data_IF_035359395042
#
_entry.id   IF_035359395042
#
_cell.length_a   1.000
_cell.length_b   1.000
_cell.length_c   1.000
_cell.angle_alpha   90.00
_cell.angle_beta   90.00
_cell.angle_gamma   90.00
#
_symmetry.space_group_name_H-M   'P 1'
#
loop_
_entity.id
_entity.type
_entity.pdbx_description
1 polymer ?
#
# COMPACT_ATOMS: atom_id res chain seq x y z
N UNK A 1 10.56 -8.76 -25.08
CA UNK A 1 9.97 -9.49 -24.40
C UNK A 1 9.96 -9.91 -22.89
N UNK A 2 9.15 -10.14 -22.15
CA UNK A 2 9.14 -9.92 -20.99
C UNK A 2 9.50 -10.80 -20.26
N UNK A 3 10.44 -10.87 -18.88
CA UNK A 3 10.64 -12.46 -18.75
C UNK A 3 10.06 -12.79 -17.50
N UNK A 4 9.45 -13.60 -16.48
CA UNK A 4 8.92 -13.95 -15.19
C UNK A 4 9.82 -14.82 -14.69
N UNK A 5 10.19 -14.77 -13.30
CA UNK A 5 11.00 -16.04 -12.57
C UNK A 5 10.73 -15.57 -11.16
N UNK A 6 10.94 -16.83 -10.43
CA UNK A 6 10.63 -16.30 -8.89
C UNK A 6 12.56 -17.09 -8.50
N UNK A 7 12.71 -16.62 -7.66
CA UNK A 7 14.38 -16.78 -6.86
C UNK A 7 13.85 -17.01 -5.36
N UNK A 8 14.97 -18.09 -4.89
CA UNK A 8 15.25 -18.17 -3.69
C UNK A 8 16.63 -17.83 -3.80
N UNK A 9 16.96 -16.92 -2.34
CA UNK A 9 18.96 -16.84 -2.02
C UNK A 9 18.98 -17.68 -1.35
N UNK A 10 20.33 -18.41 -1.54
CA UNK A 10 20.77 -19.89 -0.37
C UNK A 10 21.23 -18.94 1.09
N UNK A 11 20.58 -19.78 2.39
CA UNK A 11 20.60 -18.99 3.21
C UNK A 11 18.86 -17.77 3.41
N UNK A 12 18.48 -17.12 1.98
CA UNK A 12 17.61 -16.56 2.14
C UNK A 12 16.20 -16.53 3.06
N UNK A 13 16.05 -15.77 4.00
CA UNK A 13 14.63 -15.87 4.35
C UNK A 13 13.50 -14.97 2.98
N UNK A 14 14.09 -15.15 2.44
CA UNK A 14 13.18 -14.26 1.33
C UNK A 14 13.04 -15.13 -0.15
N UNK A 15 11.57 -15.05 -0.60
CA UNK A 15 11.18 -15.65 -1.60
C UNK A 15 10.98 -14.27 -2.88
N UNK A 16 11.54 -14.33 -3.99
CA UNK A 16 11.40 -13.24 -4.71
C UNK A 16 10.92 -13.72 -5.97
N UNK A 17 9.67 -12.83 -6.95
CA UNK A 17 8.99 -13.16 -7.90
C UNK A 17 9.34 -11.52 -8.71
N UNK A 18 10.10 -11.83 -10.05
CA UNK A 18 10.20 -10.65 -10.64
C UNK A 18 9.35 -10.61 -11.91
N UNK A 19 9.18 -9.85 -13.27
CA UNK A 19 8.91 -9.55 -14.09
C UNK A 19 9.96 -8.37 -14.23
N UNK A 20 10.50 -8.73 -15.72
CA UNK A 20 11.79 -7.97 -16.23
C UNK A 20 11.68 -7.62 -17.65
N UNK A 21 12.03 -6.82 -18.15
CA UNK A 21 12.12 -6.45 -20.10
C UNK A 21 13.65 -7.33 -20.42
N UNK A 22 13.47 -7.11 -21.49
CA UNK A 22 14.79 -7.74 -22.35
C UNK A 22 16.08 -7.52 -21.46
N UNK A 23 16.19 -6.37 -21.10
CA UNK A 23 17.15 -5.69 -20.90
C UNK A 23 18.11 -6.19 -19.14
N UNK A 24 16.96 -7.20 -18.38
CA UNK A 24 16.75 -7.11 -17.03
C UNK A 24 16.44 -6.17 -16.25
N UNK A 25 15.94 -4.68 -16.60
CA UNK A 25 15.32 -3.62 -15.68
C UNK A 25 14.28 -4.14 -14.93
N UNK A 26 13.60 -4.56 -13.67
CA UNK A 26 12.62 -4.78 -12.85
C UNK A 26 11.78 -3.83 -12.99
N UNK A 27 10.20 -4.69 -13.87
CA UNK A 27 8.93 -3.48 -13.90
C UNK A 27 8.38 -3.82 -12.61
N UNK A 28 7.76 -5.70 -12.30
CA UNK A 28 7.31 -5.19 -11.31
C UNK A 28 8.41 -6.81 -10.36
N UNK A 29 8.04 -6.36 -8.75
CA UNK A 29 8.56 -7.31 -7.96
C UNK A 29 7.26 -7.54 -7.18
N UNK A 30 7.26 -8.78 -6.14
CA UNK A 30 6.68 -9.44 -5.30
C UNK A 30 7.77 -10.05 -4.44
N UNK A 31 8.26 -9.88 -3.22
CA UNK A 31 9.20 -10.41 -2.33
C UNK A 31 8.31 -11.40 -0.73
N UNK A 32 8.20 -11.87 -1.00
CA UNK A 32 7.72 -12.79 0.46
C UNK A 32 8.66 -13.15 1.86
N UNK A 33 8.83 -13.15 2.61
CA UNK A 33 9.67 -13.18 3.65
C UNK A 33 8.79 -14.50 4.74
N UNK A 34 8.81 -15.47 4.61
CA UNK A 34 8.46 -16.81 6.14
C UNK A 34 8.35 -16.68 7.29
N UNK A 35 9.43 -16.07 7.97
CA UNK A 35 9.30 -15.03 9.15
C UNK A 35 8.49 -14.46 9.30
N UNK A 36 7.90 -13.10 8.15
CA UNK A 36 6.81 -12.89 8.63
C UNK A 36 5.38 -13.42 8.82
N UNK A 37 4.46 -12.74 9.18
CA UNK A 37 3.12 -13.01 9.27
C UNK A 37 2.33 -12.45 8.87
N UNK A 38 1.38 -12.95 7.89
CA UNK A 38 0.79 -11.65 7.47
C UNK A 38 -0.51 -11.38 7.79
N UNK A 39 -1.14 -10.28 8.01
CA UNK A 39 -2.25 -9.61 8.32
C UNK A 39 -3.30 -10.72 8.20
N UNK A 40 -3.58 -10.62 9.22
CA UNK A 40 -5.44 -11.54 9.42
C UNK A 40 -6.54 -11.17 8.22
N UNK A 41 -6.62 -9.94 7.54
CA UNK A 41 -7.23 -9.39 6.64
C UNK A 41 -7.00 -10.00 5.56
N UNK A 42 -5.78 -10.22 5.40
CA UNK A 42 -4.86 -10.69 4.31
C UNK A 42 -5.11 -12.15 4.24
N UNK A 43 -4.89 -12.59 4.80
CA UNK A 43 -5.06 -14.12 5.04
C UNK A 43 -6.36 -14.82 4.66
N UNK A 44 -7.28 -14.54 5.34
CA UNK A 44 -8.79 -14.92 4.93
C UNK A 44 -9.17 -14.15 3.28
N UNK A 45 -9.00 -13.78 2.71
CA UNK A 45 -8.65 -13.03 1.23
C UNK A 45 -8.78 -13.74 0.38
N UNK A 46 -8.54 -15.52 0.56
CA UNK A 46 -8.16 -16.18 -0.67
C UNK A 46 -6.47 -17.27 -0.36
N UNK A 47 -6.50 -18.45 -1.47
CA UNK A 47 -5.80 -19.22 -1.58
C UNK A 47 -4.30 -18.74 -1.46
N UNK A 48 -3.24 -19.24 -0.64
CA UNK A 48 -1.62 -19.05 -1.28
C UNK A 48 -1.34 -20.36 -2.21
N UNK A 49 0.01 -19.71 -3.19
CA UNK A 49 0.56 -20.53 -3.86
C UNK A 49 1.82 -20.78 -3.35
N UNK A 50 2.64 -21.86 -3.69
CA UNK A 50 3.91 -22.05 -3.41
C UNK A 50 4.93 -21.13 -4.02
N UNK A 51 5.58 -20.95 -3.20
CA UNK A 51 6.40 -19.89 -3.24
C UNK A 51 5.96 -18.08 -2.96
N UNK A 52 4.63 -18.39 -2.10
CA UNK A 52 4.33 -17.01 -1.27
C UNK A 52 4.27 -17.36 0.23
N UNK A 53 4.83 -18.09 0.78
CA UNK A 53 4.52 -18.05 2.27
C UNK A 53 5.28 -17.22 2.96
N UNK A 54 4.66 -16.81 4.15
CA UNK A 54 4.65 -16.08 4.76
C UNK A 54 4.35 -14.43 4.08
N UNK A 55 4.54 -13.29 4.69
CA UNK A 55 4.10 -12.23 4.31
C UNK A 55 5.07 -11.66 3.19
N UNK A 56 4.07 -10.76 2.43
CA UNK A 56 5.08 -10.10 1.80
C UNK A 56 5.38 -8.79 1.96
N UNK A 57 6.85 -8.57 1.62
CA UNK A 57 7.32 -7.38 2.40
C UNK A 57 7.72 -6.43 0.86
N UNK A 58 7.57 -6.80 -0.32
CA UNK A 58 7.85 -5.66 -1.50
C UNK A 58 6.65 -6.29 -2.32
N UNK A 59 6.13 -5.32 -3.04
CA UNK A 59 4.90 -5.53 -4.27
C UNK A 59 4.75 -4.22 -4.78
N UNK A 60 6.39 -4.17 -5.00
CA UNK A 60 6.38 -2.87 -6.05
C UNK A 60 6.32 -2.85 -8.17
N UNK A 61 5.68 -1.77 -8.48
CA UNK A 61 5.30 -1.72 -10.20
C UNK A 61 6.47 -0.58 -10.32
N UNK A 62 7.21 -0.07 -11.51
CA UNK A 62 7.61 0.60 -11.85
C UNK A 62 7.01 1.72 -12.42
N UNK A 63 5.96 0.90 -13.20
CA UNK A 63 4.85 1.45 -14.23
C UNK A 63 4.03 2.37 -13.10
N UNK A 64 3.60 2.02 -11.84
CA UNK A 64 3.01 2.68 -10.83
C UNK A 64 3.57 3.53 -10.08
N UNK A 65 4.56 3.23 -9.74
CA UNK A 65 5.83 4.46 -9.17
C UNK A 65 5.85 5.48 -10.35
N UNK A 66 6.25 5.80 -11.49
CA UNK A 66 6.30 6.79 -12.54
C UNK A 66 5.22 7.55 -12.74
N UNK A 67 4.12 6.89 -12.79
CA UNK A 67 2.47 7.40 -12.95
C UNK A 67 2.37 8.47 -11.85
N UNK A 68 2.72 7.61 -10.30
CA UNK A 68 2.54 8.30 -9.34
C UNK A 68 3.44 9.76 -9.04
N UNK A 69 4.33 10.07 -9.87
CA UNK A 69 5.56 10.20 -9.92
C UNK A 69 5.08 11.73 -10.53
N UNK A 70 4.78 11.57 -11.92
CA UNK A 70 3.75 12.40 -12.73
C UNK A 70 2.53 12.84 -12.33
N UNK A 71 1.61 12.17 -11.83
CA UNK A 71 0.47 13.05 -10.96
C UNK A 71 0.46 13.77 -9.77
N UNK A 72 1.03 13.11 -9.14
CA UNK A 72 1.52 13.56 -7.35
C UNK A 72 2.58 13.79 -7.21
N UNK A 73 3.81 13.88 -7.41
CA UNK A 73 4.79 14.23 -7.29
C UNK A 73 6.07 13.24 -5.96
N UNK A 74 6.84 13.80 -5.37
CA UNK A 74 7.54 12.85 -4.51
C UNK A 74 7.08 12.43 -3.47
N UNK A 75 6.29 13.14 -3.01
CA UNK A 75 4.97 13.03 -1.86
C UNK A 75 4.72 11.20 -2.53
N UNK A 76 3.80 11.14 -3.45
CA UNK A 76 2.93 9.70 -3.15
C UNK A 76 3.85 8.95 -3.72
N UNK A 77 5.38 8.54 -4.72
CA UNK A 77 6.24 8.08 -4.92
C UNK A 77 6.97 7.16 -3.03
N UNK A 78 7.17 8.48 -2.22
CA UNK A 78 7.62 8.13 -0.45
C UNK A 78 6.35 7.33 0.06
N UNK A 79 5.04 7.59 -0.18
CA UNK A 79 4.15 6.66 0.23
C UNK A 79 3.60 5.00 -0.50
N UNK A 80 3.88 5.79 -1.97
CA UNK A 80 3.76 4.28 -2.46
C UNK A 80 4.85 3.51 -1.83
N UNK A 81 6.38 3.49 -1.71
CA UNK A 81 7.54 3.03 -0.89
C UNK A 81 7.34 2.37 0.27
N UNK A 82 6.36 3.42 1.15
CA UNK A 82 6.13 2.51 2.35
C UNK A 82 5.34 1.91 2.33
N UNK A 83 3.72 1.90 1.87
CA UNK A 83 3.16 0.66 1.69
C UNK A 83 3.81 -0.45 0.75
N UNK A 84 4.08 -0.49 -0.60
CA UNK A 84 4.42 -1.51 -1.01
C UNK A 84 6.31 -1.95 -1.42
N UNK A 85 6.76 -0.95 -0.65
CA UNK A 85 8.33 -0.97 -0.33
C UNK A 85 9.03 -0.69 -2.01
N UNK A 86 10.48 -1.01 -1.51
CA UNK A 86 11.09 -0.10 -3.17
C UNK A 86 11.19 -1.62 -4.13
N UNK A 87 11.23 -1.37 -5.31
CA UNK A 87 11.44 -2.44 -6.01
C UNK A 87 13.29 -2.01 -6.56
N UNK A 88 14.23 -3.40 -6.37
CA UNK A 88 15.18 -3.21 -6.60
C UNK A 88 14.88 -2.57 -8.59
N UNK A 89 16.21 -2.20 -8.60
CA UNK A 89 16.11 -1.49 -10.60
C UNK A 89 16.35 -2.05 -11.17
N UNK A 90 17.23 -3.40 -11.01
CA UNK A 90 17.44 -4.29 -12.02
C UNK A 90 18.04 -5.71 -11.27
N UNK A 91 17.79 -7.05 -12.14
CA UNK A 91 17.32 -8.52 -11.40
C UNK A 91 18.85 -8.20 -11.19
N UNK A 92 20.10 -8.06 -11.61
CA UNK A 92 21.11 -8.29 -11.38
C UNK A 92 21.70 -7.69 -9.98
N UNK A 93 21.06 -6.36 -9.50
CA UNK A 93 21.30 -5.75 -8.04
C UNK A 93 20.90 -7.01 -7.53
N UNK A 94 19.84 -7.98 -7.63
CA UNK A 94 19.54 -9.11 -6.93
C UNK A 94 20.70 -10.27 -6.76
N UNK A 95 21.52 -10.37 -7.91
CA UNK A 95 22.26 -11.31 -8.27
C UNK A 95 23.94 -11.30 -7.52
N UNK A 96 23.82 -10.54 -6.75
CA UNK A 96 24.81 -10.56 -5.43
C UNK A 96 25.26 -11.31 -4.61
N UNK A 97 24.10 -12.08 -4.32
CA UNK A 97 24.27 -13.95 -3.34
C UNK A 97 24.35 -14.95 -4.38
N UNK A 98 25.54 -15.10 -4.28
CA UNK A 98 26.47 -16.34 -5.13
C UNK A 98 25.29 -17.53 -4.46
N UNK A 99 24.60 -18.35 -5.47
CA UNK A 99 24.52 -19.33 -5.56
C UNK A 99 22.75 -19.99 -5.45
N UNK A 100 22.18 -18.51 -5.89
CA UNK A 100 20.61 -18.14 -5.93
C UNK A 100 20.25 -18.84 -7.37
N UNK A 101 18.93 -19.68 -7.22
CA UNK A 101 18.86 -20.55 -8.37
C UNK A 101 17.18 -19.41 -8.73
N UNK A 102 17.38 -19.30 -10.07
CA UNK A 102 16.33 -18.74 -10.87
C UNK A 102 15.29 -19.80 -11.19
N UNK A 103 14.00 -19.75 -11.07
CA UNK A 103 13.39 -20.27 -11.83
C UNK A 103 12.11 -19.70 -12.57
N UNK A 104 12.29 -19.98 -14.14
CA UNK A 104 11.30 -19.41 -15.11
C UNK A 104 9.83 -19.59 -14.73
N UNK A 105 8.56 -18.71 -14.65
CA UNK A 105 7.41 -18.73 -14.20
C UNK A 105 6.65 -18.72 -15.45
N UNK A 106 5.40 -18.74 -15.34
CA UNK A 106 4.44 -18.35 -16.18
C UNK A 106 3.75 -17.36 -16.06
N UNK A 107 3.37 -16.71 -17.10
CA UNK A 107 2.25 -14.92 -16.66
C UNK A 107 1.47 -15.45 -15.68
N UNK A 108 0.61 -16.24 -15.61
CA UNK A 108 -0.60 -16.95 -14.47
C UNK A 108 0.04 -16.75 -13.57
N UNK A 109 1.06 -17.69 -12.66
CA UNK A 109 1.74 -17.47 -11.71
C UNK A 109 2.25 -16.75 -11.34
N UNK A 110 2.64 -15.67 -12.23
CA UNK A 110 3.43 -14.28 -11.24
C UNK A 110 2.39 -13.23 -11.15
N UNK A 111 0.83 -13.57 -11.84
CA UNK A 111 -0.28 -12.89 -11.38
C UNK A 111 -0.60 -12.82 -9.89
N UNK A 112 -0.62 -14.10 -9.79
CA UNK A 112 -0.97 -14.78 -8.76
C UNK A 112 -0.57 -14.22 -7.62
N UNK A 113 1.24 -14.58 -7.51
CA UNK A 113 1.95 -14.25 -6.42
C UNK A 113 1.79 -12.75 -6.47
N UNK A 114 2.31 -12.18 -7.44
CA UNK A 114 1.74 -10.43 -7.43
C UNK A 114 0.75 -10.04 -7.01
N UNK A 115 -0.97 -10.42 -6.85
CA UNK A 115 -1.95 -10.47 -5.89
C UNK A 115 -1.92 -10.78 -5.09
N UNK A 116 -1.32 -11.82 -4.54
CA UNK A 116 -0.91 -11.67 -2.76
C UNK A 116 -0.09 -10.76 -2.27
N UNK A 117 0.79 -11.00 -3.14
CA UNK A 117 1.99 -9.65 -2.60
C UNK A 117 1.09 -8.08 -2.28
N UNK A 118 0.28 -7.77 -3.23
CA UNK A 118 -0.68 -6.28 -2.91
C UNK A 118 -1.40 -6.43 -2.06
N UNK A 119 -1.97 -7.31 -2.05
CA UNK A 119 -2.45 -7.85 -0.96
C UNK A 119 -2.39 -7.97 0.20
N UNK A 120 -1.78 -8.30 0.76
CA UNK A 120 -0.53 -8.54 1.76
C UNK A 120 -0.08 -7.47 1.94
N UNK A 121 1.03 -6.56 1.27
CA UNK A 121 1.03 -5.21 1.59
C UNK A 121 0.18 -4.20 1.77
N UNK A 122 -1.16 -4.16 1.29
CA UNK A 122 -2.42 -3.44 0.97
C UNK A 122 -3.16 -3.77 3.04
N UNK A 123 -2.68 -4.30 3.22
CA UNK A 123 -3.03 -4.72 4.96
C UNK A 123 -2.69 -4.28 6.41
N UNK A 124 -1.03 -4.53 5.42
CA UNK A 124 0.39 -4.62 6.28
C UNK A 124 0.51 -2.93 6.80
N UNK A 125 0.14 -2.17 8.08
CA UNK A 125 0.79 -0.85 8.72
C UNK A 125 1.37 -0.70 7.91
N UNK A 126 1.29 0.56 8.01
CA UNK A 126 2.31 0.90 7.24
C UNK A 126 2.95 2.02 8.87
N UNK A 127 4.13 1.76 9.41
CA UNK A 127 4.51 2.00 10.59
C UNK A 127 5.49 3.62 10.29
N UNK A 128 6.06 3.13 8.56
CA UNK A 128 7.47 4.55 8.47
C UNK A 128 6.94 5.12 7.69
N UNK A 129 7.61 6.18 6.78
CA UNK A 129 7.16 7.32 6.12
C UNK A 129 6.68 8.04 6.03
N UNK A 130 6.18 8.68 5.48
CA UNK A 130 6.03 10.54 5.17
C UNK A 130 4.64 10.95 6.33
N UNK A 131 3.71 9.32 6.19
CA UNK A 131 2.69 9.54 6.78
C UNK A 131 2.12 7.88 7.61
N UNK A 132 3.01 7.77 8.52
CA UNK A 132 2.95 6.93 9.26
C UNK A 132 1.61 6.63 10.45
N UNK A 133 0.88 5.47 10.09
CA UNK A 133 -0.11 5.14 10.91
C UNK A 133 0.17 5.62 12.52
N UNK A 134 -1.38 6.16 13.02
CA UNK A 134 -0.66 6.83 14.50
C UNK A 134 -0.53 8.22 14.42
N UNK A 135 -0.03 8.73 13.12
CA UNK A 135 0.32 10.36 12.62
C UNK A 135 -0.69 11.04 13.33
N UNK A 136 -0.72 11.94 13.77
CA UNK A 136 -1.78 13.62 13.19
C UNK A 136 -1.57 14.03 11.99
N UNK A 137 -2.83 14.47 11.31
CA UNK A 137 -3.28 15.58 10.16
C UNK A 137 -4.13 16.12 10.56
N UNK A 138 -4.08 17.54 10.15
CA UNK A 138 -5.23 18.64 10.27
C UNK A 138 -6.10 18.43 8.72
N UNK A 139 -7.38 18.43 9.06
CA UNK A 139 -7.89 18.31 7.31
C UNK A 139 -9.16 18.87 7.34
N UNK A 140 -9.66 19.34 6.07
CA UNK A 140 -10.74 19.80 6.06
C UNK A 140 -11.67 18.85 5.40
N UNK A 141 -12.97 18.65 6.10
CA UNK A 141 -13.58 17.65 5.85
C UNK A 141 -14.81 18.27 4.28
N UNK A 142 -14.32 17.34 3.30
CA UNK A 142 -14.54 18.52 2.14
C UNK A 142 -16.28 17.69 1.43
N UNK A 143 -16.67 16.85 1.81
CA UNK A 143 -17.81 15.75 1.19
C UNK A 143 -18.15 14.59 1.85
N UNK A 144 -19.58 14.48 1.28
CA UNK A 144 -20.21 13.12 1.93
C UNK A 144 -20.68 12.61 1.06
N UNK A 145 -19.58 11.39 -0.01
CA UNK A 145 -19.79 11.31 -1.19
C UNK A 145 -21.41 10.55 -1.87
N UNK A 146 -21.77 10.20 -0.29
CA UNK A 146 -23.04 9.56 -0.71
C UNK A 146 -24.02 9.44 0.00
N UNK A 147 -24.21 10.97 1.04
CA UNK A 147 -24.84 11.22 1.74
C UNK A 147 -24.24 11.15 3.19
N UNK A 148 -24.78 11.61 4.55
CA UNK A 148 -24.22 11.46 5.89
C UNK A 148 -24.61 9.76 6.43
N UNK A 149 -23.82 9.25 7.03
CA UNK A 149 -24.08 7.90 7.64
C UNK A 149 -24.00 6.40 6.29
N UNK A 150 -23.90 6.81 5.31
CA UNK A 150 -23.54 6.07 4.10
C UNK A 150 -21.97 4.90 4.41
N UNK A 151 -21.30 6.17 3.73
CA UNK A 151 -19.91 5.11 3.58
C UNK A 151 -18.59 5.82 4.30
N UNK A 152 -18.59 7.17 4.29
CA UNK A 152 -17.66 8.10 5.23
C UNK A 152 -18.10 9.64 4.67
N UNK A 153 -16.01 10.05 4.99
CA UNK A 153 -16.05 11.36 4.65
C UNK A 153 -14.90 11.34 3.79
N UNK A 154 -14.87 12.52 2.43
CA UNK A 154 -14.04 13.06 1.92
C UNK A 154 -12.80 14.07 2.72
N UNK A 155 -11.65 13.87 2.67
CA UNK A 155 -11.13 15.00 3.62
C UNK A 155 -9.99 15.70 2.68
N UNK A 156 -10.09 16.97 2.79
CA UNK A 156 -9.12 17.61 2.19
C UNK A 156 -7.58 17.67 3.14
N UNK A 157 -6.63 17.85 2.51
CA UNK A 157 -5.67 18.07 3.40
C UNK A 157 -4.79 18.91 2.88
N UNK A 158 -3.55 19.07 3.89
CA UNK A 158 -2.91 19.91 2.61
C UNK A 158 -1.41 19.47 2.44
N UNK A 159 -1.81 18.20 1.82
CA UNK A 159 -1.07 17.29 0.96
C UNK A 159 -1.56 17.09 -0.55
N UNK A 160 -1.09 16.76 -1.42
CA UNK A 160 -1.29 16.77 -2.75
C UNK A 160 -2.23 15.05 -2.45
N UNK A 161 -2.52 14.69 -1.50
CA UNK A 161 -3.65 13.59 -1.15
C UNK A 161 -5.13 13.66 -0.84
N UNK A 162 -5.61 12.46 -1.51
CA UNK A 162 -6.93 12.92 -0.52
C UNK A 162 -6.99 11.99 0.65
N UNK A 163 -7.68 12.58 1.47
CA UNK A 163 -7.97 11.87 2.97
C UNK A 163 -9.68 11.25 3.06
N UNK A 164 -9.78 9.93 3.56
CA UNK A 164 -10.76 9.26 4.06
C UNK A 164 -10.95 9.15 5.07
N UNK A 165 -12.28 9.27 5.63
CA UNK A 165 -12.19 8.52 6.87
C UNK A 165 -13.97 7.22 6.80
N UNK A 166 -13.51 6.30 7.26
CA UNK A 166 -14.62 5.20 6.79
C UNK A 166 -15.82 5.15 8.39
N UNK A 167 -17.09 5.12 7.66
CA UNK A 167 -18.54 4.88 8.36
C UNK A 167 -17.53 4.59 10.04
N UNK A 168 -17.30 3.78 9.90
CA UNK A 168 -16.76 2.55 10.89
C UNK A 168 -15.96 3.15 12.03
N UNK A 169 -15.38 4.27 11.36
CA UNK A 169 -14.57 5.67 12.39
C UNK A 169 -15.62 6.35 13.20
N UNK A 170 -16.28 7.20 12.27
CA UNK A 170 -17.45 8.07 12.78
C UNK A 170 -18.59 7.85 13.48
N UNK A 171 -18.96 6.35 14.13
CA UNK A 171 -19.66 6.47 14.94
C UNK A 171 -21.45 6.42 14.60
N UNK A 172 -22.30 7.04 15.28
CA UNK A 172 -23.80 7.12 15.05
C UNK A 172 -23.58 8.48 13.99
N UNK A 173 -24.52 8.67 13.26
CA UNK A 173 -24.58 9.46 11.68
C UNK A 173 -24.50 11.34 12.15
N UNK A 174 -25.84 11.32 13.52
CA UNK A 174 -25.55 12.72 13.66
C UNK A 174 -24.31 13.56 14.32
N UNK A 175 -23.25 12.69 14.75
CA UNK A 175 -22.01 13.50 15.40
C UNK A 175 -20.90 13.40 14.28
N UNK A 176 -21.70 13.21 12.62
CA UNK A 176 -20.14 13.27 12.14
C UNK A 176 -20.33 14.87 11.31
N UNK A 177 -18.75 14.93 11.66
CA UNK A 177 -18.45 16.54 11.18
C UNK A 177 -19.18 17.21 9.85
N UNK A 178 -19.85 18.09 9.78
CA UNK A 178 -20.02 18.82 8.81
C UNK A 178 -18.96 19.03 7.66
N UNK A 179 -19.42 19.46 6.63
CA UNK A 179 -18.90 19.94 5.40
C UNK A 179 -18.38 21.25 5.82
N UNK A 180 -17.00 21.64 5.03
CA UNK A 180 -16.47 22.42 5.56
C UNK A 180 -15.29 22.58 7.18
N UNK A 181 -15.83 21.42 7.89
CA UNK A 181 -15.38 21.41 8.93
C UNK A 181 -13.84 21.07 9.18
N UNK A 182 -12.66 21.72 9.84
CA UNK A 182 -11.48 21.38 10.30
C UNK A 182 -11.15 20.24 11.50
N UNK A 183 -10.55 19.42 11.16
CA UNK A 183 -10.73 18.14 12.30
C UNK A 183 -9.24 17.50 12.12
N UNK A 184 -9.20 17.36 13.28
CA UNK A 184 -7.52 16.57 13.86
C UNK A 184 -8.15 15.16 13.53
N UNK A 185 -7.69 14.88 12.91
CA UNK A 185 -7.73 12.91 12.10
C UNK A 185 -6.20 12.22 12.93
N UNK A 186 -6.14 11.12 13.25
CA UNK A 186 -4.95 10.21 12.88
C UNK A 186 -5.00 8.91 11.86
N UNK A 187 -3.55 9.34 11.35
CA UNK A 187 -3.11 8.39 10.04
C UNK A 187 -3.70 6.96 10.49
N UNK A 188 -4.49 5.98 10.00
CA UNK A 188 -5.21 4.95 9.88
C UNK A 188 -3.79 3.95 8.91
N UNK A 189 -3.59 4.75 7.61
CA UNK A 189 -2.90 3.90 6.74
C UNK A 189 -2.50 4.73 5.41
N UNK A 190 -2.06 4.14 4.36
CA UNK A 190 -2.20 4.87 2.97
C UNK A 190 -2.81 3.67 1.98
N UNK A 191 -3.77 3.87 1.26
CA UNK A 191 -4.22 2.79 0.33
C UNK A 191 -4.26 3.46 -0.91
N UNK A 192 -4.16 2.47 -1.64
CA UNK A 192 -4.08 2.62 -3.39
C UNK A 192 -5.04 2.06 -4.22
N UNK A 193 -5.85 2.89 -4.70
CA UNK A 193 -7.03 2.73 -5.23
C UNK A 193 -6.54 1.63 -6.57
N UNK A 194 -7.08 0.06 -6.76
CA UNK A 194 -7.55 -0.30 -7.95
C UNK A 194 -7.99 0.42 -8.73
N UNK A 195 -7.67 1.04 -9.65
CA UNK A 195 -7.56 1.85 -10.65
C UNK A 195 -6.77 2.04 -11.83
N UNK A 196 -7.31 1.67 -13.04
CA UNK A 196 -5.97 2.37 -14.11
C UNK A 196 -4.71 2.91 -14.00
N UNK A 197 -5.21 3.65 -12.98
CA UNK A 197 -3.83 4.61 -12.54
C UNK A 197 -3.90 4.25 -10.80
N UNK A 198 -2.86 3.82 -10.30
CA UNK A 198 -2.93 3.79 -8.53
C UNK A 198 -3.05 5.47 -8.46
N UNK A 199 -3.85 5.99 -7.44
CA UNK A 199 -4.42 6.90 -6.77
C UNK A 199 -4.10 6.64 -5.39
N UNK A 200 -2.88 7.89 -4.42
CA UNK A 200 -2.97 7.90 -3.21
C UNK A 200 -4.15 8.09 -2.42
N UNK A 201 -4.85 7.40 -1.18
CA UNK A 201 -6.01 7.86 -0.43
C UNK A 201 -5.31 7.33 1.17
N UNK A 202 -5.16 8.71 1.47
CA UNK A 202 -5.07 8.49 3.34
C UNK A 202 -6.17 7.91 4.18
N UNK A 203 -6.59 7.00 4.76
CA UNK A 203 -6.93 6.41 6.03
C UNK A 203 -7.14 6.94 6.63
N UNK A 204 -7.96 7.62 7.66
CA UNK A 204 -7.94 8.82 8.33
C UNK A 204 -9.04 8.12 9.40
N UNK A 205 -9.02 8.50 11.13
CA UNK A 205 -9.83 8.76 12.14
C UNK A 205 -9.68 9.95 12.91
N UNK A 206 -11.18 10.46 12.96
CA UNK A 206 -11.10 11.61 13.98
C UNK A 206 -10.51 11.54 14.89
N UNK A 207 -10.01 12.12 15.56
CA UNK A 207 -9.19 11.96 16.62
C UNK A 207 -10.38 12.82 17.84
N UNK A 208 -11.17 12.39 18.77
CA UNK A 208 -11.77 13.50 19.62
C UNK A 208 -12.08 14.90 19.73
N UNK A 209 -12.95 15.57 19.45
CA UNK A 209 -12.75 17.09 19.51
C UNK A 209 -12.42 17.39 20.77
N UNK A 210 -11.49 18.30 21.14
CA UNK A 210 -11.63 18.72 22.81
C UNK A 210 -12.93 19.20 22.70
N UNK A 211 -13.89 18.99 23.65
CA UNK A 211 -14.98 20.21 23.37
C UNK A 211 -13.82 21.62 23.65
N UNK A 212 -14.70 22.39 23.46
CA UNK A 212 -13.81 24.10 23.93
C UNK A 212 -14.24 24.23 25.04
N UNK A 213 -13.28 24.09 25.94
CA UNK A 213 -13.67 24.02 27.75
C UNK A 213 -14.61 25.79 27.64
N UNK A 214 -15.63 25.07 28.54
CA UNK A 214 -16.27 26.42 29.35
C UNK A 214 -15.18 26.84 29.89
N UNK A 215 -14.83 28.23 29.46
CA UNK A 215 -14.51 29.78 30.65
C UNK A 215 -15.72 30.36 31.09
#
# INVERSE_FOLDING_TARGET
>A
MLRRFRRRAPGGHTQDWFETDAAGAVLRQASFRPDLVPDVLARESGPRQAGTDGAACVAASRAELTALCEDFGSLAVRLYRAVYGSPLTTATEASREPGATQVHVTSGEFERAWTIARRDRHFTPCDRGPLPAGASVTGTVAATPWGIGVTGLLVELPLPVQGFVDMGQLGAAENWPAVGTLVEFEVLGVRFNAGRRPRPQVRLRPKAVRAPGRA
#
